data_IF_481262439707
#
_entry.id   IF_481262439707
#
_cell.length_a   1.000
_cell.length_b   1.000
_cell.length_c   1.000
_cell.angle_alpha   90.00
_cell.angle_beta   90.00
_cell.angle_gamma   90.00
#
_symmetry.space_group_name_H-M   'P 1'
#
loop_
_entity.id
_entity.type
_entity.pdbx_description
1 polymer ?
#
# COMPACT_ATOMS: atom_id res chain seq x y z
N UNK A 1 -12.00 -3.95 6.14
CA UNK A 1 -10.91 -2.43 5.38
C UNK A 1 -11.73 -1.95 4.82
N UNK A 2 -11.17 -0.76 4.67
CA UNK A 2 -12.02 -0.05 3.51
C UNK A 2 -11.39 0.06 2.36
N UNK A 3 -11.91 -0.64 1.59
CA UNK A 3 -10.92 -0.65 -0.12
C UNK A 3 -10.88 0.70 -0.20
N UNK A 4 -12.51 0.96 -0.29
CA UNK A 4 -12.65 2.49 -1.80
C UNK A 4 -11.85 3.71 -1.04
N UNK A 5 -11.89 3.33 0.16
CA UNK A 5 -11.13 5.16 0.96
C UNK A 5 -9.56 4.64 0.73
N UNK A 6 -9.24 3.33 0.61
CA UNK A 6 -7.62 3.20 0.70
C UNK A 6 -7.21 3.67 -1.22
N UNK A 7 -8.56 2.99 -2.05
CA UNK A 7 -8.00 3.55 -3.22
C UNK A 7 -8.46 4.84 -3.76
N UNK A 8 -9.25 5.69 -3.15
CA UNK A 8 -9.05 7.11 -3.05
C UNK A 8 -7.53 7.82 -2.92
N UNK A 9 -7.01 7.32 -1.78
CA UNK A 9 -5.55 7.85 -1.09
C UNK A 9 -4.46 7.90 -2.22
N UNK A 10 -4.66 6.01 -2.85
CA UNK A 10 -3.60 6.04 -4.36
C UNK A 10 -4.12 6.63 -5.47
N UNK A 11 -4.99 7.27 -5.55
CA UNK A 11 -5.46 8.25 -6.66
C UNK A 11 -5.18 9.46 -6.31
N UNK A 12 -5.41 10.02 -5.18
CA UNK A 12 -4.79 11.18 -4.76
C UNK A 12 -3.62 11.30 -4.78
N UNK A 13 -2.42 9.99 -3.92
CA UNK A 13 -1.15 10.21 -4.42
C UNK A 13 -0.43 10.28 -5.88
N UNK A 14 -1.06 9.53 -6.48
CA UNK A 14 -0.53 9.41 -8.03
C UNK A 14 -1.16 11.28 -8.64
N UNK A 15 -2.10 11.50 -8.31
CA UNK A 15 -2.58 12.76 -8.96
C UNK A 15 -1.62 13.95 -8.23
N UNK A 16 -0.96 13.89 -6.96
CA UNK A 16 0.19 14.58 -6.79
C UNK A 16 1.49 14.73 -6.78
N UNK A 17 1.67 13.19 -7.11
CA UNK A 17 3.21 12.73 -7.58
C UNK A 17 3.52 12.60 -8.69
N UNK A 18 2.47 12.46 -9.19
CA UNK A 18 2.61 12.08 -11.14
C UNK A 18 3.88 10.91 -11.36
N UNK A 19 3.57 9.85 -10.91
CA UNK A 19 4.85 8.87 -10.68
C UNK A 19 4.44 8.42 -12.02
N UNK A 20 5.74 8.01 -13.13
CA UNK A 20 6.33 7.35 -14.00
C UNK A 20 5.72 5.67 -14.16
N UNK A 21 5.66 4.82 -13.13
CA UNK A 21 5.11 3.66 -13.16
C UNK A 21 4.86 3.49 -11.65
N UNK A 22 3.88 2.56 -11.66
CA UNK A 22 2.91 2.63 -10.44
C UNK A 22 3.24 0.76 -10.23
N UNK A 23 3.45 0.14 -9.08
CA UNK A 23 3.32 -1.33 -8.50
C UNK A 23 2.37 -1.39 -7.65
N UNK A 24 1.28 -2.28 -7.99
CA UNK A 24 0.11 -2.39 -6.89
C UNK A 24 -0.04 -3.52 -6.16
N UNK A 25 0.00 -4.00 -5.53
CA UNK A 25 0.13 -5.06 -4.56
C UNK A 25 -0.99 -5.20 -3.65
N UNK A 26 -1.89 -6.25 -3.55
CA UNK A 26 -2.55 -6.25 -2.57
C UNK A 26 -1.90 -7.81 -1.99
N UNK A 27 -2.63 -7.85 -0.38
CA UNK A 27 -1.46 -8.65 0.07
C UNK A 27 -2.07 -9.07 1.28
N UNK A 28 -2.34 -10.20 2.05
CA UNK A 28 -2.81 -10.52 3.66
C UNK A 28 -1.73 -11.31 4.58
N UNK A 29 -1.78 -12.77 4.13
CA UNK A 29 -0.31 -12.89 4.48
C UNK A 29 1.08 -13.43 3.17
N UNK A 30 0.74 -12.91 2.14
CA UNK A 30 1.26 -13.68 1.00
C UNK A 30 0.61 -12.57 -0.02
N UNK A 31 1.32 -11.68 -0.84
CA UNK A 31 1.20 -11.11 -1.96
C UNK A 31 0.19 -11.91 -2.90
N UNK A 32 -1.33 -11.26 -2.93
CA UNK A 32 -2.28 -12.09 -3.56
C UNK A 32 -2.53 -11.64 -4.89
N UNK A 33 -2.38 -10.46 -5.09
CA UNK A 33 -2.18 -9.65 -6.59
C UNK A 33 -1.53 -8.74 -6.92
N UNK A 34 -0.35 -8.55 -7.97
CA UNK A 34 0.63 -7.74 -8.83
C UNK A 34 0.16 -7.13 -9.75
N UNK A 35 -0.05 -6.13 -9.53
CA UNK A 35 -0.49 -4.78 -10.83
C UNK A 35 0.74 -3.71 -11.44
N UNK A 36 0.71 -4.11 -12.77
CA UNK A 36 1.74 -3.12 -13.49
C UNK A 36 0.95 -2.35 -14.04
N UNK A 37 1.57 -0.84 -13.48
CA UNK A 37 0.76 0.55 -14.46
C UNK A 37 1.70 1.35 -14.87
N UNK A 38 1.94 1.97 -16.12
CA UNK A 38 2.45 2.78 -17.06
C UNK A 38 1.96 3.80 -16.34
N UNK A 39 2.77 4.77 -17.08
CA UNK A 39 2.39 6.27 -16.91
C UNK A 39 0.72 6.68 -17.36
N UNK A 40 0.97 6.18 -18.47
CA UNK A 40 -0.49 6.23 -19.32
C UNK A 40 -1.76 5.48 -18.88
N UNK A 41 -1.43 4.74 -17.65
CA UNK A 41 -2.47 3.71 -17.35
C UNK A 41 -3.16 3.83 -15.71
N UNK A 42 -2.07 5.05 -15.13
CA UNK A 42 -2.29 5.46 -13.73
C UNK A 42 -3.88 6.37 -13.45
N UNK A 43 -4.27 6.88 -14.75
CA UNK A 43 -5.22 7.78 -14.62
C UNK A 43 -6.73 6.57 -14.28
N UNK A 44 -6.69 5.28 -15.51
CA UNK A 44 -7.69 4.41 -15.11
C UNK A 44 -7.26 3.28 -13.82
N UNK A 45 -6.30 3.39 -13.20
CA UNK A 45 -6.05 2.23 -12.22
C UNK A 45 -7.25 1.85 -11.14
N UNK A 46 -7.59 3.06 -10.55
CA UNK A 46 -8.83 2.81 -9.30
C UNK A 46 -9.87 2.30 -10.71
N UNK A 47 -10.04 2.11 -11.71
CA UNK A 47 -11.23 1.87 -12.35
C UNK A 47 -10.93 -0.09 -12.65
N UNK A 48 -9.71 -0.10 -13.20
CA UNK A 48 -9.27 -1.27 -13.96
C UNK A 48 -8.63 -2.51 -12.97
N UNK A 49 -8.06 -1.97 -11.55
CA UNK A 49 -7.56 -2.65 -10.80
C UNK A 49 -8.56 -4.02 -10.12
N UNK A 50 -7.73 -4.65 -9.87
CA UNK A 50 -8.85 -5.93 -9.45
C UNK A 50 -8.20 -6.46 -8.13
N UNK A 51 -8.71 -6.10 -6.68
CA UNK A 51 -8.55 -6.33 -5.61
C UNK A 51 -8.73 -7.82 -4.92
N UNK A 52 -7.49 -8.68 -4.79
CA UNK A 52 -7.26 -10.05 -4.04
C UNK A 52 -7.08 -9.81 -2.72
N UNK A 53 -7.50 -11.13 -2.26
CA UNK A 53 -6.68 -11.24 -0.81
C UNK A 53 -7.81 -10.39 0.48
N UNK A 54 -7.60 -10.85 1.38
CA UNK A 54 -8.15 -10.22 2.57
C UNK A 54 -7.63 -9.79 3.81
N UNK A 55 -7.42 -8.31 3.59
CA UNK A 55 -7.06 -7.04 4.70
C UNK A 55 -5.76 -7.55 5.08
N UNK A 56 -4.69 -7.92 4.32
CA UNK A 56 -3.41 -7.96 5.00
C UNK A 56 -2.75 -8.00 6.41
N UNK A 57 -1.94 -9.01 7.29
CA UNK A 57 -1.91 -9.31 8.24
C UNK A 57 -0.06 -9.11 8.49
N UNK A 58 0.25 -10.01 7.46
CA UNK A 58 1.83 -9.99 7.61
C UNK A 58 2.36 -9.46 6.40
N UNK A 59 2.75 -7.91 6.77
CA UNK A 59 3.46 -7.01 6.10
C UNK A 59 4.93 -7.47 5.00
N UNK A 60 5.61 -8.12 6.38
CA UNK A 60 6.74 -8.94 5.69
C UNK A 60 7.04 -9.64 4.32
N UNK A 61 5.54 -10.21 4.05
CA UNK A 61 5.74 -10.70 2.67
C UNK A 61 5.95 -9.43 1.00
N UNK A 62 5.67 -8.30 1.91
CA UNK A 62 5.85 -6.88 0.34
C UNK A 62 7.11 -7.02 0.34
N UNK A 63 7.86 -6.31 1.35
CA UNK A 63 9.57 -6.36 1.42
C UNK A 63 10.46 -7.56 0.59
N UNK A 64 10.02 -8.72 0.97
CA UNK A 64 10.22 -9.91 0.13
C UNK A 64 10.08 -9.82 -0.87
N UNK A 65 8.95 -9.73 -1.49
CA UNK A 65 8.55 -9.51 -2.99
C UNK A 65 8.76 -9.36 -3.86
N UNK A 66 9.15 -7.78 -3.11
CA UNK A 66 10.02 -6.20 -4.09
C UNK A 66 11.52 -7.03 -3.80
N UNK A 67 12.22 -7.58 -3.20
CA UNK A 67 13.30 -7.91 -2.61
C UNK A 67 13.72 -9.13 -4.17
N UNK A 68 12.83 -10.26 -4.15
CA UNK A 68 12.63 -11.59 -4.90
C UNK A 68 12.43 -11.48 -6.16
N UNK A 69 11.75 -10.81 -6.84
CA UNK A 69 10.92 -9.99 -7.69
C UNK A 69 12.12 -8.67 -8.61
N UNK A 70 12.68 -8.24 -7.92
CA UNK A 70 13.79 -7.46 -8.28
C UNK A 70 13.54 -6.36 -8.47
N UNK A 71 12.79 -5.65 -7.79
CA UNK A 71 11.50 -4.51 -8.04
C UNK A 71 12.79 -3.46 -7.20
N UNK A 72 12.93 -2.48 -7.80
CA UNK A 72 13.79 -1.53 -7.24
C UNK A 72 12.73 -0.03 -7.22
N UNK A 73 11.73 0.01 -6.37
CA UNK A 73 11.25 1.58 -5.93
C UNK A 73 11.92 2.46 -5.76
N UNK A 74 11.31 3.74 -5.91
CA UNK A 74 11.73 4.88 -5.27
C UNK A 74 11.47 4.86 -3.84
N UNK A 75 10.18 4.49 -4.01
CA UNK A 75 9.84 4.53 -2.31
C UNK A 75 8.67 3.35 -2.41
N UNK A 76 8.15 3.42 -1.51
CA UNK A 76 6.80 2.02 -1.08
C UNK A 76 5.92 3.03 -0.21
N UNK A 77 4.57 2.41 -0.51
CA UNK A 77 3.20 3.69 0.28
C UNK A 77 2.77 2.22 0.72
N UNK A 78 2.39 1.70 2.42
CA UNK A 78 1.80 0.89 2.64
C UNK A 78 0.50 1.57 2.93
N UNK A 79 -0.66 1.03 2.59
CA UNK A 79 -2.04 1.28 3.07
C UNK A 79 -2.26 0.25 3.99
N UNK A 80 -2.32 0.58 5.04
CA UNK A 80 -2.91 -0.94 6.32
C UNK A 80 -4.11 -0.18 7.50
N UNK A 81 -4.90 -1.11 7.72
CA UNK A 81 -5.24 -0.34 9.39
C UNK A 81 -4.38 -0.57 10.74
N UNK A 82 -3.29 -1.00 10.23
CA UNK A 82 -2.07 -0.99 11.32
C UNK A 82 -2.46 -2.48 12.23
N UNK A 83 -3.19 -3.56 12.00
CA UNK A 83 -3.65 -4.54 12.80
C UNK A 83 -2.79 -5.51 12.09
N UNK A 84 -1.17 -5.42 12.10
CA UNK A 84 -0.61 -6.77 11.81
C UNK A 84 -0.01 -7.68 12.60
N UNK A 85 0.36 -9.06 12.17
CA UNK A 85 0.72 -10.17 13.28
C UNK A 85 1.75 -10.09 13.43
N UNK A 86 2.61 -9.51 12.61
CA UNK A 86 4.43 -10.25 12.65
C UNK A 86 4.93 -8.45 13.24
N UNK A 87 6.33 -8.46 12.70
CA UNK A 87 7.03 -7.02 12.21
C UNK A 87 6.67 -6.11 11.33
N UNK A 88 7.04 -4.56 11.19
CA UNK A 88 7.15 -3.93 10.29
C UNK A 88 7.58 -4.62 9.03
N UNK A 89 8.14 -5.68 8.96
CA UNK A 89 9.13 -5.66 7.92
C UNK A 89 10.69 -5.09 7.97
N UNK A 90 11.42 -5.62 6.90
CA UNK A 90 12.59 -5.11 6.50
C UNK A 90 13.06 -4.70 4.83
N UNK A 91 13.18 -3.28 5.14
CA UNK A 91 12.89 -2.57 4.13
C UNK A 91 13.87 -2.22 3.10
N UNK A 92 13.94 -1.94 1.71
CA UNK A 92 15.76 -1.56 1.29
C UNK A 92 15.58 -0.12 0.88
N UNK A 93 13.87 -0.15 0.75
CA UNK A 93 13.78 1.54 0.06
C UNK A 93 12.64 2.18 1.08
N UNK A 94 12.86 3.38 1.43
CA UNK A 94 11.91 4.11 1.86
C UNK A 94 10.91 3.91 1.97
N UNK A 95 9.82 3.78 3.31
CA UNK A 95 8.39 3.49 3.09
C UNK A 95 7.79 4.20 3.66
N UNK A 96 6.37 4.75 3.58
CA UNK A 96 5.48 5.88 4.28
C UNK A 96 4.10 4.41 4.65
N UNK A 97 3.93 4.47 5.73
CA UNK A 97 2.75 3.67 6.31
C UNK A 97 1.61 5.00 6.08
N UNK A 98 0.84 4.25 5.37
CA UNK A 98 -0.37 5.40 5.51
C UNK A 98 -1.65 4.32 6.67
N UNK A 99 -1.80 4.90 7.88
CA UNK A 99 -2.57 4.08 8.42
C UNK A 99 -3.98 4.29 8.63
N UNK A 100 -5.10 3.85 8.30
CA UNK A 100 -6.23 3.79 8.78
C UNK A 100 -6.78 3.74 9.61
N UNK A 101 -7.96 4.94 10.62
CA UNK A 101 -8.53 4.24 12.04
C UNK A 101 -7.99 3.73 13.40
N UNK A 102 -6.43 3.87 13.38
CA UNK A 102 -5.77 3.25 14.09
C UNK A 102 -4.44 3.40 14.54
N UNK A 103 -4.95 5.27 15.33
CA UNK A 103 -3.71 5.55 15.83
C UNK A 103 -2.84 5.30 16.97
N UNK A 104 -3.21 3.99 17.63
CA UNK A 104 -2.18 3.30 17.95
C UNK A 104 -1.16 2.65 17.52
N UNK A 105 -0.96 2.61 16.13
CA UNK A 105 -0.20 1.99 15.40
C UNK A 105 0.84 2.98 15.22
N UNK A 106 2.28 2.52 15.55
CA UNK A 106 3.68 2.84 15.17
C UNK A 106 4.60 1.88 14.39
N UNK A 107 4.79 2.32 13.84
CA UNK A 107 5.77 1.22 12.83
C UNK A 107 6.80 1.75 13.29
N UNK A 108 7.71 0.81 13.35
CA UNK A 108 9.46 1.51 13.99
C UNK A 108 9.97 1.63 12.83
N UNK A 109 9.96 1.09 11.86
CA UNK A 109 10.50 1.45 10.69
C UNK A 109 9.78 2.90 9.27
N UNK A 110 10.34 3.21 8.86
CA UNK A 110 9.61 4.65 8.04
C UNK A 110 9.12 5.82 8.56
N UNK A 111 7.99 6.43 7.66
CA UNK A 111 7.23 7.68 8.39
C UNK A 111 5.85 6.99 7.93
N UNK A 112 5.37 7.50 9.32
CA UNK A 112 3.96 7.37 9.37
C UNK A 112 2.95 8.56 9.12
N UNK A 113 1.94 8.25 8.77
CA UNK A 113 0.65 8.68 8.44
C UNK A 113 -0.42 8.39 8.99
N UNK A 114 -1.41 9.08 9.94
CA UNK A 114 -2.58 8.20 9.85
C UNK A 114 -4.05 9.20 9.40
N UNK A 115 -4.53 8.53 9.18
CA UNK A 115 -5.45 8.51 8.18
C UNK A 115 -6.90 8.46 8.96
N UNK A 116 -8.25 9.06 9.22
CA UNK A 116 -9.71 8.49 9.40
C UNK A 116 -10.25 8.40 7.93
N UNK A 117 -10.72 6.94 8.11
CA UNK A 117 -11.56 6.73 7.21
C UNK A 117 -13.23 7.41 7.20
N UNK A 118 -13.57 7.39 5.68
CA UNK A 118 -14.69 8.64 5.52
C UNK A 118 -15.81 8.30 6.65
N UNK A 119 -16.14 9.08 7.49
CA UNK A 119 -17.69 8.81 8.39
C UNK A 119 -18.93 8.55 7.09
N UNK A 120 -19.72 8.00 7.04
CA UNK A 120 -20.69 7.87 6.32
C UNK A 120 -22.07 8.84 7.12
N UNK A 121 -21.57 9.68 7.77
CA UNK A 121 -22.65 9.98 8.40
C UNK A 121 -23.09 10.81 7.61
#
# INVERSE_FOLDING_TARGET
>A
LELTAFLSEVQSICDTVSPDKVRLLYWDTQICQDEKYEMHEIDTLVESTKPQGGGGTMVECVPDHITSEGIKPQACIVLTDGYLGGSWGSWSCPVLWCIMDNEQANPTVGKTVHIKGRSIL
#
